data_IF_550786150629
#
_entry.id   IF_550786150629
#
_cell.length_a   1.000
_cell.length_b   1.000
_cell.length_c   1.000
_cell.angle_alpha   90.00
_cell.angle_beta   90.00
_cell.angle_gamma   90.00
#
_symmetry.space_group_name_H-M   'P 1'
#
loop_
_entity.id
_entity.type
_entity.pdbx_description
1 polymer ?
#
# COMPACT_ATOMS: atom_id res chain seq x y z
N UNK A 1 -13.70 12.72 14.19
CA UNK A 1 -13.02 11.80 14.50
C UNK A 1 -12.14 11.14 13.67
N UNK A 2 -10.77 9.93 14.55
CA UNK A 2 -9.76 9.23 13.89
C UNK A 2 -10.00 9.24 12.49
N UNK A 3 -11.08 8.74 11.68
CA UNK A 3 -11.20 8.49 9.88
C UNK A 3 -11.05 10.03 9.71
N UNK A 4 -11.42 10.52 10.16
CA UNK A 4 -11.59 12.09 9.49
C UNK A 4 -9.81 12.61 9.69
N UNK A 5 -8.76 12.66 10.83
CA UNK A 5 -7.38 12.90 10.34
C UNK A 5 -7.18 11.89 9.28
N UNK A 6 -7.32 10.71 9.34
CA UNK A 6 -6.54 9.96 8.27
C UNK A 6 -7.15 10.37 6.18
N UNK A 7 -8.18 10.82 6.61
CA UNK A 7 -8.87 11.31 5.28
C UNK A 7 -8.22 12.66 4.94
N UNK A 8 -8.12 13.18 5.99
CA UNK A 8 -7.12 15.00 5.95
C UNK A 8 -5.65 14.51 5.77
N UNK A 9 -5.45 13.84 6.19
CA UNK A 9 -3.85 13.31 5.74
C UNK A 9 -3.33 12.31 4.36
N UNK A 10 -4.48 12.04 3.82
CA UNK A 10 -4.36 11.90 2.75
C UNK A 10 -4.60 13.06 1.51
N UNK A 11 -5.27 13.81 2.08
CA UNK A 11 -5.55 15.19 1.19
C UNK A 11 -4.24 15.95 0.99
N UNK A 12 -3.51 16.12 2.09
CA UNK A 12 -2.36 16.81 2.17
C UNK A 12 -1.00 16.09 1.66
N UNK A 13 -0.98 14.70 1.83
CA UNK A 13 0.06 13.86 0.98
C UNK A 13 -0.32 13.93 -0.75
N UNK A 14 -1.33 14.54 -1.46
CA UNK A 14 -1.60 14.78 -2.89
C UNK A 14 -0.83 15.04 -3.41
N UNK A 15 0.20 14.42 -4.34
CA UNK A 15 1.06 14.93 -5.28
C UNK A 15 2.58 14.35 -4.07
N UNK A 16 2.49 14.05 -3.22
CA UNK A 16 3.78 13.71 -2.24
C UNK A 16 4.19 12.24 -2.21
N UNK A 17 2.96 11.17 -2.36
CA UNK A 17 2.68 9.99 -2.10
C UNK A 17 2.41 9.44 -3.42
N UNK A 18 2.51 8.05 -3.96
CA UNK A 18 2.54 7.38 -4.79
C UNK A 18 1.80 6.56 -3.98
N UNK A 19 0.36 5.82 -5.19
CA UNK A 19 -0.69 5.00 -4.64
C UNK A 19 0.00 3.62 -5.39
N UNK A 20 0.66 2.98 -4.29
CA UNK A 20 1.57 1.64 -4.57
C UNK A 20 0.40 0.57 -4.62
N UNK A 21 0.78 -0.28 -5.72
CA UNK A 21 0.21 -1.09 -6.12
C UNK A 21 0.17 -2.24 -5.33
N UNK A 22 -1.48 -3.36 -5.60
CA UNK A 22 -1.39 -4.03 -4.97
C UNK A 22 -1.03 -5.61 -5.60
N UNK A 23 0.09 -6.02 -5.83
CA UNK A 23 0.32 -6.99 -6.50
C UNK A 23 -0.21 -8.39 -5.78
N UNK A 24 0.03 -9.53 -6.61
CA UNK A 24 -0.13 -10.83 -6.73
C UNK A 24 0.61 -11.59 -7.08
N UNK A 25 1.18 -12.57 -6.59
CA UNK A 25 1.83 -13.72 -6.98
C UNK A 25 1.09 -15.37 -6.65
N UNK A 26 1.30 -16.17 -7.52
CA UNK A 26 0.61 -17.69 -7.36
C UNK A 26 1.40 -18.61 -6.29
N UNK A 27 2.52 -18.12 -6.48
CA UNK A 27 3.55 -18.77 -5.53
C UNK A 27 3.37 -18.22 -4.16
N UNK A 28 2.78 -17.12 -4.06
CA UNK A 28 2.47 -16.91 -2.80
C UNK A 28 0.97 -17.14 -2.00
N UNK A 29 0.38 -17.41 -2.88
CA UNK A 29 -1.26 -17.74 -2.61
C UNK A 29 -0.88 -19.24 -2.35
N UNK A 30 0.08 -20.41 -2.77
CA UNK A 30 0.16 -21.54 -3.12
C UNK A 30 0.50 -21.79 -1.35
N UNK A 31 2.25 -20.83 -0.57
CA UNK A 31 2.28 -20.60 0.20
C UNK A 31 1.59 -20.86 1.29
N UNK A 32 0.58 -19.49 1.21
CA UNK A 32 -0.33 -19.11 1.88
C UNK A 32 -1.79 -20.16 2.25
N UNK A 33 -1.48 -21.03 1.13
CA UNK A 33 -3.15 -21.83 0.64
C UNK A 33 -4.34 -21.09 1.02
N UNK A 34 -4.14 -20.01 0.08
CA UNK A 34 -5.24 -18.71 0.22
C UNK A 34 -4.92 -17.55 -0.96
N UNK A 35 -5.62 -16.42 -1.48
CA UNK A 35 -4.95 -15.41 -2.17
C UNK A 35 -4.43 -14.32 -1.61
N UNK A 36 -3.26 -14.09 -1.80
CA UNK A 36 -2.47 -13.11 -1.16
C UNK A 36 -2.47 -11.63 -1.70
N UNK A 37 -2.78 -10.69 -1.50
CA UNK A 37 -2.56 -9.20 -1.92
C UNK A 37 -0.70 -8.87 -1.26
N UNK A 38 0.10 -8.05 -1.97
CA UNK A 38 1.23 -7.18 -1.73
C UNK A 38 0.63 -5.87 -1.81
N UNK A 39 0.64 -5.06 -0.97
CA UNK A 39 0.55 -3.82 -1.21
C UNK A 39 2.38 -3.50 -0.91
N UNK A 40 2.57 -2.99 -2.33
CA UNK A 40 3.94 -2.78 -2.36
C UNK A 40 4.48 -1.56 -2.12
N UNK A 41 4.50 -1.20 -0.64
CA UNK A 41 5.36 0.17 -0.39
C UNK A 41 6.61 0.28 -0.55
N UNK A 42 7.54 -0.97 -1.30
CA UNK A 42 9.16 -0.45 -1.36
C UNK A 42 9.08 0.29 -3.11
N UNK A 43 7.94 0.59 -3.63
CA UNK A 43 7.63 1.49 -4.58
C UNK A 43 7.01 2.80 -4.24
N UNK A 44 6.57 2.74 -3.13
CA UNK A 44 6.80 4.39 -2.51
C UNK A 44 8.18 5.40 -2.98
N UNK A 45 7.48 6.66 -2.94
CA UNK A 45 9.20 7.69 -2.85
C UNK A 45 10.20 6.91 -1.94
N UNK A 46 11.45 7.10 -1.96
CA UNK A 46 12.13 6.72 -1.32
C UNK A 46 12.44 4.99 -0.99
N UNK A 47 11.72 4.30 -1.22
CA UNK A 47 11.97 2.86 -1.24
C UNK A 47 11.24 2.45 0.19
N UNK A 48 10.21 2.92 0.77
CA UNK A 48 9.39 2.66 1.86
C UNK A 48 8.05 3.24 2.06
N UNK A 49 7.04 3.19 2.82
CA UNK A 49 6.09 3.79 3.52
C UNK A 49 6.38 4.96 3.69
N UNK A 50 7.30 5.71 4.52
CA UNK A 50 7.84 6.67 5.45
C UNK A 50 8.00 7.78 3.98
#
# INVERSE_FOLDING_TARGET
>A
MMIDKIRATNKRLAGHKRVTPLLSSPFLDDIAGRRVFVKAECLQHTGSFK
#
